data_IF_641224139860
#
_entry.id   IF_641224139860
#
_cell.length_a   1.000
_cell.length_b   1.000
_cell.length_c   1.000
_cell.angle_alpha   90.00
_cell.angle_beta   90.00
_cell.angle_gamma   90.00
#
_symmetry.space_group_name_H-M   'P 1'
#
loop_
_entity.id
_entity.type
_entity.pdbx_description
1 polymer ?
#
# COMPACT_ATOMS: atom_id res chain seq x y z
N UNK A 1 -14.24 -14.83 -12.82
CA UNK A 1 -14.92 -14.66 -11.66
C UNK A 1 -14.60 -13.84 -10.73
N UNK A 2 -15.30 -12.97 -10.58
CA UNK A 2 -15.07 -11.59 -9.67
C UNK A 2 -15.25 -12.37 -8.03
N UNK A 3 -14.66 -11.70 -7.43
CA UNK A 3 -14.22 -12.05 -6.09
C UNK A 3 -14.95 -10.57 -4.86
N UNK A 4 -15.87 -10.52 -3.91
CA UNK A 4 -16.09 -9.20 -3.78
C UNK A 4 -16.84 -9.66 -1.82
N UNK A 5 -16.98 -8.71 -0.85
CA UNK A 5 -17.01 -8.48 0.26
C UNK A 5 -19.14 -9.13 -0.50
N UNK A 6 -19.69 -9.50 0.69
CA UNK A 6 -21.57 -9.71 0.89
C UNK A 6 -22.39 -8.16 0.69
N UNK A 7 -21.39 -7.24 0.66
CA UNK A 7 -22.60 -6.15 0.49
C UNK A 7 -23.84 -6.05 -0.80
N UNK A 8 -25.18 -5.90 -0.75
CA UNK A 8 -25.82 -5.92 -1.89
C UNK A 8 -25.43 -5.10 -3.10
N UNK A 9 -24.41 -3.66 -2.70
CA UNK A 9 -24.29 -2.61 -3.85
C UNK A 9 -23.13 -3.57 -4.65
N UNK A 10 -22.81 -4.42 -4.87
CA UNK A 10 -22.00 -5.30 -5.55
C UNK A 10 -22.61 -6.12 -6.50
N UNK A 11 -23.22 -6.74 -5.81
CA UNK A 11 -24.16 -7.78 -6.93
C UNK A 11 -25.01 -6.87 -7.70
N UNK A 12 -25.57 -5.63 -7.07
CA UNK A 12 -26.11 -4.56 -8.24
C UNK A 12 -25.33 -4.25 -8.78
N UNK A 13 -24.08 -3.02 -8.73
CA UNK A 13 -22.84 -3.33 -9.69
C UNK A 13 -22.85 -4.19 -10.68
N UNK A 14 -22.59 -5.36 -10.06
CA UNK A 14 -22.32 -6.67 -10.80
C UNK A 14 -23.06 -6.74 -12.07
N UNK A 15 -24.07 -6.63 -11.89
CA UNK A 15 -25.57 -6.79 -12.96
C UNK A 15 -25.66 -5.72 -13.96
N UNK A 16 -25.06 -4.77 -13.69
CA UNK A 16 -24.94 -3.62 -14.84
C UNK A 16 -23.79 -3.51 -15.75
N UNK A 17 -22.69 -3.76 -14.94
CA UNK A 17 -21.18 -3.51 -15.41
C UNK A 17 -20.67 -5.16 -16.10
N UNK A 18 -21.07 -5.97 -15.19
CA UNK A 18 -20.37 -7.47 -15.53
C UNK A 18 -21.49 -8.40 -15.18
N UNK A 19 -22.44 -8.43 -16.23
CA UNK A 19 -23.33 -9.20 -16.03
C UNK A 19 -23.20 -11.17 -16.55
N UNK A 20 -22.38 -11.09 -17.31
CA UNK A 20 -21.41 -12.79 -17.71
C UNK A 20 -21.11 -13.18 -16.64
N UNK A 21 -19.90 -12.51 -15.53
CA UNK A 21 -19.30 -13.13 -14.51
C UNK A 21 -19.61 -13.67 -13.61
N UNK A 22 -19.26 -14.90 -13.44
CA UNK A 22 -19.41 -15.41 -12.25
C UNK A 22 -18.79 -14.62 -11.21
N UNK A 23 -20.02 -14.86 -10.11
CA UNK A 23 -19.52 -14.22 -8.67
C UNK A 23 -19.62 -15.05 -7.32
N UNK A 24 -18.83 -15.11 -6.70
CA UNK A 24 -18.54 -15.35 -5.43
C UNK A 24 -18.45 -14.56 -4.34
N UNK A 25 -18.97 -14.45 -3.00
CA UNK A 25 -19.16 -13.94 -1.77
C UNK A 25 -18.82 -14.68 -0.81
N UNK A 26 -18.21 -16.27 -0.88
CA UNK A 26 -18.25 -17.14 0.18
C UNK A 26 -16.81 -16.90 1.30
N UNK A 27 -17.34 -17.10 2.40
CA UNK A 27 -16.26 -16.51 3.43
C UNK A 27 -14.81 -17.27 3.50
N UNK A 28 -13.91 -16.26 3.06
CA UNK A 28 -12.38 -15.87 3.05
C UNK A 28 -11.82 -16.01 2.04
N UNK A 29 -12.84 -15.81 0.82
CA UNK A 29 -12.31 -15.50 -0.20
C UNK A 29 -11.70 -14.06 -0.81
N UNK A 30 -12.20 -13.05 -0.18
CA UNK A 30 -11.69 -11.94 -0.20
C UNK A 30 -10.68 -11.84 0.72
N UNK A 31 -9.83 -12.35 1.21
CA UNK A 31 -9.15 -12.46 1.71
C UNK A 31 -7.98 -11.75 1.68
N UNK A 32 -6.99 -12.20 0.20
CA UNK A 32 -6.43 -11.67 -0.93
C UNK A 32 -6.19 -10.32 -0.82
N UNK A 33 -7.35 -9.68 -1.48
CA UNK A 33 -7.68 -8.38 -1.26
C UNK A 33 -7.88 -7.76 -0.01
N UNK A 34 -8.42 -7.97 1.01
CA UNK A 34 -7.98 -7.79 2.32
C UNK A 34 -6.47 -7.74 2.76
N UNK A 35 -5.87 -8.67 2.83
CA UNK A 35 -4.36 -8.21 2.69
C UNK A 35 -4.00 -7.87 1.93
N UNK A 36 -4.14 -7.26 0.64
CA UNK A 36 -3.04 -6.47 0.32
C UNK A 36 -3.32 -5.03 0.23
N UNK A 37 -4.48 -4.62 1.32
CA UNK A 37 -5.05 -3.79 2.25
C UNK A 37 -4.45 -3.49 3.39
N UNK A 38 -3.35 -4.05 4.04
CA UNK A 38 -3.14 -3.91 5.15
C UNK A 38 -2.08 -2.95 5.50
N UNK A 39 -1.03 -3.07 4.15
CA UNK A 39 0.08 -1.88 4.45
C UNK A 39 -0.59 -0.66 4.76
N UNK A 40 -1.51 -0.19 3.60
CA UNK A 40 -2.14 0.69 3.38
C UNK A 40 -3.10 1.22 4.65
N UNK A 41 -3.92 -0.06 5.55
CA UNK A 41 -4.69 0.55 6.54
C UNK A 41 -3.56 0.79 7.61
N UNK A 42 -2.40 0.08 7.88
CA UNK A 42 -1.57 0.33 8.80
C UNK A 42 -0.72 1.77 8.99
N UNK A 43 -0.34 2.21 7.81
CA UNK A 43 -0.24 3.61 7.33
C UNK A 43 -1.46 4.55 7.19
N UNK A 44 -2.51 4.50 6.91
CA UNK A 44 -3.55 5.25 7.54
C UNK A 44 -3.84 5.48 9.34
N UNK A 45 -3.63 4.31 9.93
CA UNK A 45 -3.76 4.51 11.37
C UNK A 45 -2.69 5.23 12.16
N UNK A 46 -1.20 5.13 11.56
CA UNK A 46 -0.24 5.56 11.90
C UNK A 46 -0.42 6.92 11.57
N UNK A 47 -0.60 7.51 10.57
CA UNK A 47 -1.02 8.63 10.39
C UNK A 47 -1.59 9.94 10.73
N UNK A 48 -3.08 9.29 11.43
CA UNK A 48 -4.02 9.71 11.82
C UNK A 48 -5.07 9.67 10.68
N UNK A 49 -5.35 9.28 9.95
CA UNK A 49 -6.21 8.85 8.84
C UNK A 49 -5.91 10.47 7.37
N UNK A 50 -6.02 10.24 6.16
CA UNK A 50 -5.52 11.29 5.77
C UNK A 50 -6.68 12.46 5.51
N UNK A 51 -6.37 13.78 5.29
CA UNK A 51 -7.17 15.35 5.71
C UNK A 51 -8.42 14.83 4.58
N UNK A 52 -7.83 14.32 2.80
CA UNK A 52 -8.95 14.36 2.02
C UNK A 52 -8.19 13.18 1.28
N UNK A 53 -9.67 12.76 0.17
CA UNK A 53 -8.70 11.28 -1.16
C UNK A 53 -8.12 12.22 -1.82
N UNK A 54 -7.90 13.50 -2.29
CA UNK A 54 -6.97 13.48 -3.00
C UNK A 54 -5.52 13.68 -2.41
N UNK A 55 -5.32 14.29 -0.82
CA UNK A 55 -4.19 13.49 -0.66
C UNK A 55 -4.02 12.15 -0.18
N UNK A 56 -4.83 11.66 -0.07
CA UNK A 56 -4.75 9.95 -0.16
C UNK A 56 -4.09 9.45 -1.06
N UNK A 57 -4.46 10.12 -2.65
CA UNK A 57 -4.09 9.38 -3.75
C UNK A 57 -3.15 10.00 -4.27
N UNK A 58 -2.15 10.92 -3.84
CA UNK A 58 -1.33 11.69 -4.21
C UNK A 58 0.09 10.36 -3.11
N UNK A 59 -0.35 10.34 -2.09
CA UNK A 59 0.48 9.52 -1.12
C UNK A 59 0.57 8.28 -1.76
N UNK A 60 -0.37 7.24 -1.85
CA UNK A 60 -0.40 6.12 -2.80
C UNK A 60 -0.05 5.70 -3.65
N UNK A 61 0.06 7.25 -5.27
CA UNK A 61 0.97 6.88 -5.78
C UNK A 61 2.28 7.17 -6.11
N UNK A 62 3.02 7.46 -4.68
CA UNK A 62 3.99 7.00 -4.67
C UNK A 62 4.63 5.98 -3.28
N UNK A 63 3.43 5.75 -2.49
CA UNK A 63 4.17 5.26 -1.28
C UNK A 63 4.97 3.89 -1.52
N UNK A 64 3.75 3.24 -2.56
CA UNK A 64 4.50 1.89 -2.64
C UNK A 64 6.28 1.83 -3.42
N UNK A 65 6.81 3.02 -3.80
CA UNK A 65 7.64 3.30 -4.42
C UNK A 65 8.82 3.41 -2.85
N UNK A 66 8.17 4.32 -2.18
CA UNK A 66 9.36 4.90 -1.56
C UNK A 66 9.64 4.03 -0.30
N UNK A 67 8.73 3.04 -0.05
CA UNK A 67 8.25 2.35 1.48
C UNK A 67 9.31 0.73 0.70
N UNK A 68 9.33 0.72 -0.58
CA UNK A 68 9.94 -0.72 -1.29
C UNK A 68 11.51 -0.07 -0.68
N UNK A 69 11.87 0.77 -0.72
CA UNK A 69 12.81 1.71 -0.66
C UNK A 69 13.32 2.30 0.48
N UNK A 70 12.66 1.75 1.25
CA UNK A 70 12.87 1.80 2.84
C UNK A 70 12.74 0.35 3.68
N UNK A 71 12.69 -0.40 2.91
CA UNK A 71 12.71 -1.80 3.98
C UNK A 71 13.33 -2.71 2.56
N UNK A 72 14.73 -2.58 3.19
CA UNK A 72 15.81 -3.44 2.76
C UNK A 72 15.49 -5.04 3.88
N UNK A 73 15.90 -5.70 3.58
CA UNK A 73 15.29 -7.48 3.87
C UNK A 73 15.86 -7.24 5.51
N UNK A 74 15.87 -6.74 6.47
CA UNK A 74 16.27 -6.61 7.44
C UNK A 74 17.07 -7.79 8.34
N UNK A 75 16.25 -8.73 7.93
CA UNK A 75 16.52 -10.38 9.08
C UNK A 75 17.71 -10.98 8.14
N UNK A 76 18.06 -10.35 6.65
CA UNK A 76 19.34 -10.79 6.36
C UNK A 76 20.58 -10.03 6.41
N UNK A 77 20.61 -8.70 7.61
CA UNK A 77 21.62 -7.92 7.54
C UNK A 77 22.20 -7.58 8.71
N UNK A 78 23.80 -7.94 9.28
CA UNK A 78 23.58 -7.47 10.49
C UNK A 78 23.49 -5.92 11.20
N UNK A 79 23.49 -5.22 12.00
CA UNK A 79 23.14 -4.29 12.52
C UNK A 79 23.96 -3.28 12.09
N UNK A 80 25.02 -3.39 11.73
CA UNK A 80 26.16 -2.48 10.67
C UNK A 80 25.81 -2.47 9.48
N UNK A 81 25.70 -2.98 8.84
CA UNK A 81 25.82 -3.87 7.20
C UNK A 81 24.15 -2.52 6.85
N UNK A 82 23.10 -2.92 8.10
CA UNK A 82 21.93 -2.25 7.73
C UNK A 82 21.87 -1.05 8.08
N UNK A 83 22.82 -0.86 8.89
CA UNK A 83 23.25 1.07 9.02
C UNK A 83 23.74 1.43 7.87
N UNK A 84 24.73 1.12 7.61
CA UNK A 84 25.51 1.70 6.00
C UNK A 84 24.56 1.48 4.95
N UNK A 85 23.64 0.53 4.75
CA UNK A 85 22.65 0.09 3.52
C UNK A 85 21.97 1.12 3.64
N UNK A 86 21.06 1.61 5.13
CA UNK A 86 20.14 3.01 5.34
C UNK A 86 20.90 4.50 4.63
N UNK A 87 21.47 4.48 5.36
CA UNK A 87 22.47 5.64 4.81
C UNK A 87 22.51 5.81 3.41
N UNK A 88 22.96 5.01 2.83
CA UNK A 88 22.69 5.23 0.88
C UNK A 88 21.86 5.15 0.58
N UNK A 89 20.62 4.84 1.45
CA UNK A 89 19.55 5.12 0.79
C UNK A 89 19.00 6.19 0.94
N UNK A 90 19.08 6.94 1.89
CA UNK A 90 18.84 8.08 2.64
C UNK A 90 19.34 8.99 1.35
N UNK A 91 20.99 9.13 1.07
CA UNK A 91 21.71 9.92 0.18
C UNK A 91 20.82 9.85 -1.36
N UNK A 92 20.60 8.76 -1.52
CA UNK A 92 19.79 8.35 -2.60
C UNK A 92 18.60 9.36 -2.55
N UNK A 93 18.19 9.45 -1.57
CA UNK A 93 16.24 9.68 -1.18
C UNK A 93 16.71 11.39 -1.18
N UNK A 94 17.93 12.14 -0.99
CA UNK A 94 18.44 13.58 -0.70
C UNK A 94 18.21 13.84 -2.15
N UNK A 95 19.15 13.17 -3.11
CA UNK A 95 19.36 13.83 -4.32
C UNK A 95 17.65 13.63 -5.47
N UNK A 96 16.98 12.27 -4.96
CA UNK A 96 15.56 11.83 -6.16
C UNK A 96 14.92 13.51 -5.54
N UNK A 97 14.77 13.39 -4.17
CA UNK A 97 13.83 14.49 -3.63
C UNK A 97 13.85 16.00 -3.87
N UNK A 98 15.22 15.94 -3.95
CA UNK A 98 15.60 17.61 -4.36
C UNK A 98 15.82 18.38 -3.10
N UNK A 99 15.27 17.57 -1.98
CA UNK A 99 14.90 17.93 -0.69
C UNK A 99 16.22 18.08 0.15
N UNK A 100 16.84 19.23 0.27
CA UNK A 100 18.55 19.43 1.10
C UNK A 100 17.74 19.30 2.31
N UNK A 101 18.00 17.87 2.98
CA UNK A 101 18.24 17.74 4.70
C UNK A 101 18.68 18.73 5.41
N UNK A 102 17.83 19.66 5.96
CA UNK A 102 18.42 20.25 6.89
C UNK A 102 19.11 20.01 8.16
N UNK A 103 20.40 20.59 7.92
CA UNK A 103 21.05 20.03 8.62
C UNK A 103 20.94 20.27 10.23
#
# INVERSE_FOLDING_TARGET
>A
VIITDKLKSYSAAKAEIMPGVEHRQHKGLNNRAENSHQPTRVCEKVMRRFKSVGHAQRFLSAFGIISSHFRPRRHLLTAERYREEMELRFETWSEVSCVRMAA
#
